data_IF_636537604005
#
_entry.id   IF_636537604005
#
_cell.length_a   1.000
_cell.length_b   1.000
_cell.length_c   1.000
_cell.angle_alpha   90.00
_cell.angle_beta   90.00
_cell.angle_gamma   90.00
#
_symmetry.space_group_name_H-M   'P 1'
#
loop_
_entity.id
_entity.type
_entity.pdbx_description
1 polymer ?
#
# COMPACT_ATOMS: atom_id res chain seq x y z
N UNK A 1 2.40 40.87 28.20
CA UNK A 1 2.88 40.17 29.53
C UNK A 1 2.53 38.45 28.99
N UNK A 2 3.90 38.26 28.39
CA UNK A 2 4.04 36.88 27.78
C UNK A 2 4.17 36.04 28.66
N UNK A 3 3.18 34.92 29.33
CA UNK A 3 3.58 33.72 30.25
C UNK A 3 4.22 33.13 29.45
N UNK A 4 5.85 32.44 30.13
CA UNK A 4 6.08 31.34 29.83
C UNK A 4 5.80 30.11 30.05
N UNK A 5 5.05 29.41 28.58
CA UNK A 5 4.47 28.16 29.02
C UNK A 5 5.87 27.35 29.54
N UNK A 6 5.75 26.87 30.74
CA UNK A 6 6.59 25.71 31.61
C UNK A 6 6.04 24.47 31.01
N UNK A 7 6.40 24.39 29.90
CA UNK A 7 6.35 22.49 29.27
C UNK A 7 7.22 22.02 30.36
N UNK A 8 6.79 21.28 30.70
CA UNK A 8 7.76 19.69 31.38
C UNK A 8 7.33 18.67 30.51
N UNK A 9 8.40 17.77 29.98
CA UNK A 9 8.44 16.58 29.06
C UNK A 9 8.24 15.57 30.25
N UNK A 10 7.03 14.58 29.88
CA UNK A 10 6.77 13.78 30.82
C UNK A 10 7.22 12.32 30.03
N UNK A 11 8.34 11.43 30.80
CA UNK A 11 8.69 10.92 30.17
C UNK A 11 8.18 9.34 30.75
N UNK A 12 7.88 8.55 29.87
CA UNK A 12 7.03 7.32 30.44
C UNK A 12 7.31 6.38 29.51
N UNK A 13 7.77 5.34 30.26
CA UNK A 13 7.78 3.99 29.20
C UNK A 13 6.76 2.78 29.21
N UNK A 14 5.72 3.42 29.11
CA UNK A 14 3.95 3.01 28.97
C UNK A 14 4.54 2.62 27.03
N UNK A 15 4.68 1.52 26.61
CA UNK A 15 4.75 1.41 25.07
C UNK A 15 3.73 2.21 24.42
N UNK A 16 4.59 2.96 23.73
CA UNK A 16 3.64 3.91 22.63
C UNK A 16 2.85 2.67 21.69
N UNK A 17 1.78 3.24 21.59
CA UNK A 17 0.60 1.96 20.87
C UNK A 17 1.10 2.78 19.14
N UNK A 18 2.26 2.21 18.60
CA UNK A 18 2.67 2.14 17.16
C UNK A 18 1.16 2.26 16.12
N UNK A 19 0.61 3.10 15.51
CA UNK A 19 -0.05 3.09 14.72
C UNK A 19 0.29 1.69 13.84
N UNK A 20 -0.40 1.17 13.62
CA UNK A 20 -1.09 0.21 12.28
C UNK A 20 0.00 0.09 10.91
N UNK A 21 -0.31 1.70 10.64
CA UNK A 21 0.55 2.21 9.43
C UNK A 21 2.11 2.11 9.27
N UNK A 22 2.49 2.28 10.81
CA UNK A 22 4.11 2.54 10.66
C UNK A 22 4.47 1.18 11.12
N UNK A 23 3.80 0.13 10.97
CA UNK A 23 4.46 -1.60 11.16
C UNK A 23 4.81 -1.73 9.80
N UNK A 24 6.18 -2.60 9.78
CA UNK A 24 6.55 -2.42 8.56
C UNK A 24 5.91 -4.45 8.42
N UNK A 25 5.39 -4.96 9.19
CA UNK A 25 5.17 -6.70 8.35
C UNK A 25 3.66 -6.21 7.83
N UNK A 26 3.01 -5.21 8.49
CA UNK A 26 1.49 -4.97 8.24
C UNK A 26 1.42 -4.55 6.59
N UNK A 27 2.81 -3.46 6.23
CA UNK A 27 2.73 -3.43 5.06
C UNK A 27 3.32 -3.72 3.67
N UNK A 28 4.43 -4.91 4.49
CA UNK A 28 5.03 -5.96 3.89
C UNK A 28 3.71 -6.81 3.43
N UNK A 29 2.81 -7.20 4.27
CA UNK A 29 1.30 -8.18 3.86
C UNK A 29 0.64 -7.49 3.11
N UNK A 30 0.25 -5.57 3.16
CA UNK A 30 -0.37 -4.97 1.95
C UNK A 30 -0.16 -4.99 0.93
N UNK A 31 1.64 -5.21 0.45
CA UNK A 31 2.20 -4.87 -0.25
C UNK A 31 2.08 -6.20 -1.41
N UNK A 32 1.93 -7.40 -0.70
CA UNK A 32 1.74 -8.68 -1.09
C UNK A 32 0.12 -8.84 -1.77
N UNK A 33 -0.54 -8.38 -0.73
CA UNK A 33 -1.82 -8.09 -1.39
C UNK A 33 -2.04 -7.58 -2.06
N UNK A 34 -1.51 -6.83 -2.89
CA UNK A 34 -1.31 -5.06 -3.98
C UNK A 34 -0.76 -6.62 -5.13
N UNK A 35 0.42 -7.39 -5.28
CA UNK A 35 0.62 -7.72 -6.01
C UNK A 35 0.08 -9.32 -6.30
N UNK A 36 -0.50 -10.03 -5.80
CA UNK A 36 -0.57 -11.15 -5.74
C UNK A 36 -2.58 -10.84 -5.95
N UNK A 37 -3.66 -10.12 -5.79
CA UNK A 37 -4.53 -9.91 -6.28
C UNK A 37 -4.78 -9.38 -7.41
N UNK A 38 -3.87 -8.38 -7.84
CA UNK A 38 -4.57 -7.40 -8.83
C UNK A 38 -3.19 -8.21 -10.24
N UNK A 39 -2.36 -8.32 -9.82
CA UNK A 39 -1.38 -9.64 -10.81
C UNK A 39 -2.13 -10.32 -11.08
N UNK A 40 -2.48 -11.32 -10.75
CA UNK A 40 -3.20 -12.81 -11.11
C UNK A 40 -2.36 -13.29 -11.21
N UNK A 41 -2.27 -14.29 -12.63
CA UNK A 41 -1.49 -15.43 -13.00
C UNK A 41 0.14 -14.62 -13.39
N UNK A 42 0.04 -13.54 -13.62
CA UNK A 42 1.22 -12.74 -14.15
C UNK A 42 2.29 -12.85 -12.52
N UNK A 43 1.79 -12.91 -11.66
CA UNK A 43 2.64 -13.03 -10.45
C UNK A 43 3.79 -11.58 -10.32
N UNK A 44 3.31 -10.29 -10.94
CA UNK A 44 3.71 -9.19 -10.93
C UNK A 44 3.03 -8.08 -11.13
N UNK A 45 3.84 -6.50 -10.57
CA UNK A 45 3.30 -5.53 -10.83
C UNK A 45 4.22 -4.48 -11.27
N UNK A 46 3.99 -3.32 -11.41
CA UNK A 46 5.23 -2.51 -11.84
C UNK A 46 4.92 -1.58 -10.15
N UNK A 47 6.21 -0.92 -9.78
CA UNK A 47 6.84 -0.78 -8.65
C UNK A 47 5.70 1.02 -8.48
N UNK A 48 5.43 1.27 -9.08
CA UNK A 48 4.94 2.89 -9.48
C UNK A 48 3.19 2.35 -8.80
N UNK A 49 3.16 1.64 -9.54
CA UNK A 49 1.42 0.84 -9.41
C UNK A 49 0.94 0.28 -8.09
N UNK A 50 2.18 -0.12 -7.81
CA UNK A 50 2.28 -0.80 -6.24
C UNK A 50 2.53 0.01 -5.35
N UNK A 51 2.94 1.36 -4.99
CA UNK A 51 3.09 2.31 -4.82
C UNK A 51 1.57 2.99 -4.37
N UNK A 52 1.11 3.28 -5.81
CA UNK A 52 -0.53 3.67 -5.72
C UNK A 52 -1.49 2.98 -5.07
N UNK A 53 -1.52 1.52 -5.49
CA UNK A 53 -2.42 0.73 -4.68
C UNK A 53 -2.23 0.75 -3.30
N UNK A 54 -0.79 0.67 -2.62
CA UNK A 54 -0.45 0.71 -1.34
C UNK A 54 -1.16 1.94 -0.62
N UNK A 55 -0.76 2.92 -1.33
CA UNK A 55 -1.44 4.40 -0.87
C UNK A 55 -3.34 4.29 -0.48
N UNK A 56 -3.74 3.63 -2.17
CA UNK A 56 -4.92 3.55 -1.48
C UNK A 56 -5.77 2.94 -0.65
N UNK A 57 -5.21 1.81 -0.45
CA UNK A 57 -5.73 0.89 0.29
C UNK A 57 -5.92 1.40 1.83
N UNK A 58 -4.18 2.10 1.84
CA UNK A 58 -4.20 2.42 3.49
C UNK A 58 -5.50 3.60 4.00
N UNK A 59 -5.93 4.38 2.88
CA UNK A 59 -6.71 5.42 2.97
C UNK A 59 -8.46 4.88 3.10
N UNK A 60 -9.02 3.84 3.73
CA UNK A 60 -10.16 3.33 3.89
C UNK A 60 -11.42 4.34 3.75
N UNK A 61 -10.96 6.08 4.25
CA UNK A 61 -12.11 6.66 4.48
C UNK A 61 -12.40 7.46 2.78
N UNK A 62 -11.26 7.11 2.35
CA UNK A 62 -11.06 7.70 0.47
C UNK A 62 -11.65 6.95 -0.45
N UNK A 63 -11.96 5.39 0.11
CA UNK A 63 -11.91 4.57 -0.64
C UNK A 63 -12.90 4.68 -2.12
N UNK A 64 -14.22 5.50 -1.83
CA UNK A 64 -14.93 6.22 -2.54
C UNK A 64 -14.59 7.20 -3.90
N UNK A 65 -14.31 7.60 -3.29
CA UNK A 65 -13.12 8.83 -3.97
C UNK A 65 -12.04 8.09 -5.51
N UNK A 66 -11.08 7.06 -4.91
CA UNK A 66 -10.69 6.22 -5.87
C UNK A 66 -11.54 5.50 -6.70
N UNK A 67 -12.88 4.81 -5.79
CA UNK A 67 -13.49 3.92 -6.62
C UNK A 67 -14.13 5.03 -8.14
N UNK A 68 -14.29 6.40 -7.74
CA UNK A 68 -15.71 6.68 -8.66
C UNK A 68 -14.28 7.13 -9.70
N UNK A 69 -13.09 7.71 -9.71
CA UNK A 69 -12.05 8.09 -10.28
C UNK A 69 -11.77 6.45 -11.27
N UNK A 70 -11.80 5.10 -10.58
CA UNK A 70 -11.36 4.98 -11.26
C UNK A 70 -12.19 3.44 -12.14
N UNK A 71 -13.67 4.28 -11.93
CA UNK A 71 -14.70 3.96 -13.23
C UNK A 71 -14.99 4.60 -14.01
N UNK A 72 -14.24 5.82 -13.73
CA UNK A 72 -14.45 7.17 -14.57
C UNK A 72 -15.71 7.79 -14.56
N UNK A 73 -16.11 7.67 -13.31
CA UNK A 73 -17.31 8.31 -12.83
C UNK A 73 -17.46 9.42 -12.33
N UNK A 74 -16.21 9.90 -12.32
CA UNK A 74 -15.19 11.41 -11.79
C UNK A 74 -14.11 11.81 -12.51
N UNK A 75 -14.43 13.05 -12.78
CA UNK A 75 -13.07 14.06 -14.00
C UNK A 75 -12.20 14.32 -12.62
N UNK A 76 -12.50 14.46 -11.03
CA UNK A 76 -11.30 14.57 -9.74
C UNK A 76 -10.52 13.48 -9.64
N UNK A 77 -9.09 14.22 -9.82
CA UNK A 77 -8.19 13.06 -9.80
C UNK A 77 -7.89 13.28 -8.49
N UNK A 78 -8.10 11.96 -7.59
CA UNK A 78 -7.56 11.78 -5.89
C UNK A 78 -6.48 12.13 -5.75
N UNK A 79 -5.94 12.29 -4.72
CA UNK A 79 -4.71 12.78 -3.88
C UNK A 79 -4.39 11.52 -4.27
N UNK A 80 -2.94 11.29 -4.85
CA UNK A 80 -1.81 10.23 -4.43
C UNK A 80 -0.69 10.63 -4.66
N UNK A 81 0.18 10.15 -3.75
CA UNK A 81 1.34 10.53 -3.52
C UNK A 81 2.35 9.62 -3.13
N UNK A 82 3.38 9.98 -3.21
CA UNK A 82 4.69 8.57 -3.16
C UNK A 82 4.91 8.82 -1.73
N UNK A 83 4.88 7.07 -0.93
CA UNK A 83 5.37 7.05 0.44
C UNK A 83 6.77 5.99 0.26
N UNK A 84 7.52 6.70 1.04
CA UNK A 84 9.05 6.38 1.66
C UNK A 84 8.70 5.33 2.58
N UNK A 85 7.55 5.04 3.05
CA UNK A 85 7.61 3.81 3.62
C UNK A 85 7.05 2.73 3.05
N UNK A 86 6.62 2.73 2.18
CA UNK A 86 6.48 1.77 1.40
C UNK A 86 7.30 1.24 0.37
N UNK A 87 8.58 2.18 0.11
CA UNK A 87 9.48 1.82 -0.58
C UNK A 87 10.68 0.96 0.25
N UNK A 88 10.28 1.53 1.81
CA UNK A 88 11.51 1.08 2.91
C UNK A 88 10.80 -0.42 3.09
N UNK A 89 9.30 -0.86 3.17
CA UNK A 89 8.35 -1.97 3.24
C UNK A 89 8.92 -3.08 1.67
N UNK A 90 8.85 -2.12 0.79
CA UNK A 90 9.61 -3.29 -0.19
C UNK A 90 10.87 -3.56 -0.41
N UNK A 91 11.97 -2.73 0.13
CA UNK A 91 13.14 -3.27 0.55
C UNK A 91 13.47 -4.67 1.68
N UNK A 92 12.46 -4.24 2.37
CA UNK A 92 12.12 -5.11 3.86
C UNK A 92 11.93 -6.55 3.04
N UNK A 93 10.73 -6.67 2.46
CA UNK A 93 10.44 -7.65 1.89
C UNK A 93 10.81 -8.49 0.78
N UNK A 94 12.05 -7.78 0.14
CA UNK A 94 13.20 -8.08 -0.93
C UNK A 94 14.65 -8.86 -0.06
N UNK A 95 14.70 -8.13 1.11
CA UNK A 95 15.49 -8.52 2.12
C UNK A 95 15.07 -10.01 2.75
N UNK A 96 13.80 -10.13 3.10
CA UNK A 96 13.17 -11.12 3.79
C UNK A 96 12.79 -12.37 2.52
N UNK A 97 12.64 -12.23 1.23
CA UNK A 97 12.60 -13.35 0.51
C UNK A 97 11.29 -13.43 0.42
N UNK A 98 10.63 -12.35 0.71
CA UNK A 98 8.79 -12.90 -0.08
C UNK A 98 8.82 -12.17 -0.86
N UNK A 99 9.49 -10.86 -1.70
CA UNK A 99 9.04 -10.60 -2.93
C UNK A 99 10.44 -10.24 -3.84
N UNK A 100 10.82 -10.45 -5.03
CA UNK A 100 11.87 -10.11 -6.08
C UNK A 100 11.72 -8.88 -6.41
N UNK A 101 13.00 -8.07 -7.35
CA UNK A 101 12.60 -6.96 -8.38
C UNK A 101 13.31 -7.39 -9.24
N UNK A 102 13.14 -7.36 -10.72
CA UNK A 102 13.70 -7.60 -11.86
C UNK A 102 12.78 -6.12 -12.58
N UNK A 103 13.74 -5.60 -13.23
CA UNK A 103 13.62 -4.79 -14.32
C UNK A 103 12.39 -3.57 -14.01
N UNK A 104 12.02 -2.90 -12.83
CA UNK A 104 11.29 -2.18 -12.07
C UNK A 104 9.75 -3.04 -11.75
N UNK A 105 10.09 -4.65 -12.21
CA UNK A 105 8.42 -5.28 -11.47
C UNK A 105 9.04 -6.03 -10.25
N UNK A 106 8.00 -5.93 -9.48
CA UNK A 106 7.74 -6.48 -8.17
C UNK A 106 7.14 -7.60 -8.33
N UNK A 107 7.62 -8.94 -8.27
CA UNK A 107 7.46 -10.05 -8.45
C UNK A 107 7.28 -10.94 -7.01
N UNK A 108 6.11 -11.77 -6.71
CA UNK A 108 5.77 -12.95 -5.93
C UNK A 108 6.68 -13.99 -5.38
N UNK A 109 7.80 -14.47 -4.59
CA UNK A 109 8.55 -15.26 -4.78
C UNK A 109 7.18 -16.59 -4.08
N UNK A 110 8.11 -17.92 -4.18
CA UNK A 110 7.28 -18.98 -3.20
C UNK A 110 6.92 -18.58 -1.72
N UNK A 111 8.31 -17.76 -0.83
CA UNK A 111 7.74 -17.94 0.30
C UNK A 111 6.73 -16.48 0.32
N UNK A 112 6.31 -15.72 0.04
CA UNK A 112 5.50 -14.53 -0.40
C UNK A 112 4.06 -15.54 -0.80
N UNK A 113 3.88 -16.05 -1.45
CA UNK A 113 2.52 -17.14 -1.46
C UNK A 113 2.36 -17.30 -0.38
N UNK A 114 3.36 -18.31 0.32
CA UNK A 114 2.68 -19.04 1.33
C UNK A 114 2.11 -17.79 2.43
N UNK A 115 3.08 -16.91 2.34
CA UNK A 115 2.50 -15.64 3.38
C UNK A 115 1.50 -15.11 2.54
N UNK A 116 0.93 -14.98 2.13
CA UNK A 116 -0.54 -14.52 1.40
C UNK A 116 -1.62 -15.46 1.38
N UNK A 117 -1.62 -16.75 1.19
CA UNK A 117 -2.12 -18.17 1.34
C UNK A 117 -2.46 -17.93 3.11
N UNK A 118 -1.22 -17.58 3.75
CA UNK A 118 -2.15 -17.25 5.39
C UNK A 118 -2.57 -16.46 5.71
N UNK A 119 -2.71 -15.14 4.54
CA UNK A 119 -3.40 -13.82 4.61
C UNK A 119 -4.91 -14.21 4.73
N UNK A 120 -4.56 -15.02 3.71
CA UNK A 120 -6.56 -15.19 2.73
C UNK A 120 -7.16 -16.56 4.18
N UNK A 121 -6.33 -17.00 4.21
CA UNK A 121 -6.79 -18.60 5.64
C UNK A 121 -6.83 -18.11 6.46
N UNK A 122 -7.03 -16.97 7.13
CA UNK A 122 -7.08 -16.54 8.21
C UNK A 122 -8.17 -14.96 8.54
N UNK A 123 -8.40 -14.49 7.06
CA UNK A 123 -9.37 -13.54 6.43
C UNK A 123 -8.83 -12.08 7.17
N UNK A 124 -7.40 -12.26 6.97
CA UNK A 124 -6.50 -11.30 7.44
C UNK A 124 -6.39 -10.46 6.14
N UNK A 125 -6.63 -8.50 6.63
CA UNK A 125 -7.11 -7.59 5.07
C UNK A 125 -8.06 -8.35 3.92
N UNK A 126 -9.82 -8.49 4.36
CA UNK A 126 -10.30 -9.39 3.40
C UNK A 126 -11.26 -7.94 2.55
N UNK A 127 -11.00 -6.79 3.35
CA UNK A 127 -11.72 -5.50 3.38
C UNK A 127 -11.25 -5.31 1.56
N UNK A 128 -9.25 -4.97 2.10
CA UNK A 128 -8.59 -4.86 1.11
C UNK A 128 -8.50 -5.37 -0.06
N UNK A 129 -9.01 -6.60 0.03
CA UNK A 129 -8.56 -8.04 -0.81
C UNK A 129 -9.97 -7.79 -1.66
N UNK A 130 -11.11 -7.73 -1.08
CA UNK A 130 -12.54 -7.25 -1.45
C UNK A 130 -11.93 -6.31 -2.64
N UNK A 131 -11.79 -5.00 -2.42
CA UNK A 131 -11.46 -3.61 -2.60
C UNK A 131 -10.64 -3.71 -4.02
N UNK A 132 -10.04 -4.38 -4.26
CA UNK A 132 -8.54 -4.92 -5.11
C UNK A 132 -9.17 -6.10 -6.29
N UNK A 133 -9.79 -6.77 -5.67
CA UNK A 133 -10.70 -7.75 -6.03
C UNK A 133 -11.83 -6.59 -7.43
N UNK A 134 -12.50 -5.98 -7.35
CA UNK A 134 -13.47 -5.09 -7.55
C UNK A 134 -12.47 -4.53 -8.87
N UNK A 135 -11.42 -3.51 -7.90
CA UNK A 135 -10.88 -2.56 -8.69
C UNK A 135 -9.85 -2.32 -9.17
N UNK A 136 -8.62 -3.15 -8.44
CA UNK A 136 -7.25 -3.22 -8.85
C UNK A 136 -6.77 -3.20 -9.99
N UNK A 137 -7.73 -4.12 -10.77
CA UNK A 137 -7.22 -3.93 -12.15
C UNK A 137 -7.50 -3.23 -13.54
N UNK A 138 -8.65 -1.95 -12.74
CA UNK A 138 -9.21 -0.81 -13.11
C UNK A 138 -7.94 0.30 -13.44
N UNK A 139 -7.22 0.31 -12.46
CA UNK A 139 -5.65 0.75 -12.20
C UNK A 139 -4.69 0.25 -13.66
N UNK A 140 -5.31 1.07 -14.70
CA UNK A 140 -4.15 1.15 -16.20
C UNK A 140 -3.31 1.74 -15.68
N UNK A 141 -2.18 1.51 -16.65
CA UNK A 141 -0.75 2.57 -17.29
C UNK A 141 -1.40 3.79 -16.62
N UNK A 142 -2.68 4.30 -17.61
CA UNK A 142 -2.97 5.57 -17.69
C UNK A 142 -3.31 6.07 -17.10
N UNK A 143 -3.96 5.39 -16.06
CA UNK A 143 -4.49 5.97 -14.60
C UNK A 143 -3.44 6.18 -13.62
N UNK A 144 -2.39 5.10 -13.39
CA UNK A 144 -1.06 5.57 -13.19
C UNK A 144 -0.74 6.69 -13.18
N UNK A 145 -0.20 7.12 -14.80
CA UNK A 145 0.48 8.55 -14.88
C UNK A 145 -0.59 9.95 -14.85
N UNK A 146 -1.86 9.60 -14.77
CA UNK A 146 -2.72 10.71 -14.53
C UNK A 146 -2.82 10.83 -12.76
N UNK A 147 -2.65 9.92 -12.27
CA UNK A 147 -2.47 9.90 -10.87
C UNK A 147 -1.20 10.72 -10.29
N UNK A 148 0.23 10.54 -10.94
CA UNK A 148 1.02 10.98 -10.74
C UNK A 148 1.75 11.97 -11.70
N UNK A 149 0.77 12.74 -11.89
CA UNK A 149 0.41 14.15 -12.86
C UNK A 149 2.03 14.16 -13.79
N UNK A 150 2.59 12.58 -13.99
CA UNK A 150 3.42 12.79 -15.19
C UNK A 150 4.86 12.45 -14.11
N UNK A 151 5.24 12.82 -13.59
CA UNK A 151 6.34 12.94 -12.95
C UNK A 151 7.09 11.28 -12.94
N UNK A 152 8.01 11.88 -14.00
CA UNK A 152 9.04 10.54 -14.19
C UNK A 152 9.91 9.97 -13.68
#
# INVERSE_FOLDING_TARGET
>A
MNKELNVKPIVSDKPYSVSIEMRPLWRICLILVCVSVVSGDKKYLNSKKVNILVWMLIRKNRWQEYEDYLLSRSENVPLVSIDTATFKAIELSIAKGFLSLENDRIFVTESGEELFSLLVENNIMDEEVCFLKKLGKKLSDNKVKGLTGGIK
#
